data_IF_228308577143
#
_entry.id   IF_228308577143
#
_cell.length_a   1.000
_cell.length_b   1.000
_cell.length_c   1.000
_cell.angle_alpha   90.00
_cell.angle_beta   90.00
_cell.angle_gamma   90.00
#
_symmetry.space_group_name_H-M   'P 1'
#
loop_
_entity.id
_entity.type
_entity.pdbx_description
1 polymer ?
#
# COMPACT_ATOMS: atom_id res chain seq x y z
N UNK A 1 20.47 11.76 -12.36
CA UNK A 1 20.86 12.60 -10.84
C UNK A 1 19.35 13.01 -10.08
N UNK A 2 19.33 13.02 -8.91
CA UNK A 2 17.83 13.50 -8.57
C UNK A 2 18.24 15.11 -8.25
N UNK A 3 16.77 15.52 -9.15
CA UNK A 3 17.24 17.29 -9.26
C UNK A 3 17.17 18.05 -7.73
N UNK A 4 16.82 17.03 -6.66
CA UNK A 4 16.74 17.61 -5.22
C UNK A 4 18.09 17.30 -4.70
N UNK A 5 18.43 18.06 -3.88
CA UNK A 5 19.82 18.17 -3.02
C UNK A 5 19.28 18.61 -1.00
N UNK A 6 19.93 17.84 -0.64
CA UNK A 6 19.83 18.28 0.64
C UNK A 6 21.01 19.75 1.08
N UNK A 7 20.71 20.68 1.59
CA UNK A 7 21.28 21.37 2.56
C UNK A 7 21.37 21.67 3.66
N UNK A 8 22.41 21.86 4.66
CA UNK A 8 22.46 22.15 5.98
C UNK A 8 22.66 23.96 5.94
N UNK A 9 21.78 24.05 7.01
CA UNK A 9 22.09 25.72 7.19
C UNK A 9 22.15 25.94 8.61
N UNK A 10 23.10 26.31 9.61
CA UNK A 10 22.44 26.82 11.04
C UNK A 10 21.49 25.61 11.95
N UNK A 11 22.56 24.52 11.85
CA UNK A 11 21.95 23.45 11.88
C UNK A 11 20.80 22.79 11.81
N UNK A 12 19.91 23.18 10.61
CA UNK A 12 18.82 23.29 9.82
C UNK A 12 18.86 22.03 8.80
N UNK A 13 17.84 21.32 8.26
CA UNK A 13 17.96 21.09 6.88
C UNK A 13 16.92 21.35 6.12
N UNK A 14 17.77 21.39 5.10
CA UNK A 14 17.06 22.02 3.81
C UNK A 14 16.67 20.95 2.74
N UNK A 15 15.83 21.31 2.07
CA UNK A 15 15.58 20.88 0.64
C UNK A 15 15.99 22.15 -0.55
N UNK A 16 16.56 21.74 -0.96
CA UNK A 16 16.91 22.42 -2.62
C UNK A 16 15.66 21.29 -3.68
N UNK A 17 15.04 22.25 -4.47
CA UNK A 17 14.39 22.02 -5.24
C UNK A 17 14.53 22.93 -6.31
N UNK A 18 15.79 22.51 -7.80
CA UNK A 18 15.77 24.06 -8.71
C UNK A 18 16.37 25.03 -8.08
N UNK A 19 16.00 25.88 -7.92
CA UNK A 19 15.91 27.34 -7.47
C UNK A 19 15.33 27.60 -6.04
N UNK A 20 14.31 26.59 -5.44
CA UNK A 20 13.78 26.65 -4.29
C UNK A 20 14.24 26.06 -3.42
N UNK A 21 14.07 26.72 -2.05
CA UNK A 21 14.80 25.98 -1.07
C UNK A 21 13.59 25.60 0.20
N UNK A 22 12.96 24.78 0.69
CA UNK A 22 12.25 24.33 1.45
C UNK A 22 12.67 23.96 2.91
N UNK A 23 13.05 24.21 4.08
CA UNK A 23 12.85 23.97 5.30
C UNK A 23 12.09 22.62 5.65
N UNK A 24 13.02 21.70 5.85
CA UNK A 24 12.31 20.24 6.14
C UNK A 24 11.49 20.47 8.04
N UNK A 25 10.18 20.48 7.86
CA UNK A 25 9.49 20.00 9.14
C UNK A 25 10.98 19.57 10.43
N UNK A 26 10.44 20.14 11.52
CA UNK A 26 11.47 19.46 12.56
C UNK A 26 11.24 18.18 13.36
N UNK A 27 9.92 17.63 13.11
CA UNK A 27 9.82 15.90 14.06
C UNK A 27 10.87 15.19 12.32
N UNK A 28 10.32 15.18 11.12
CA UNK A 28 11.21 14.61 10.10
C UNK A 28 12.61 14.72 10.21
N UNK A 29 13.06 15.78 10.20
CA UNK A 29 14.00 16.40 10.08
C UNK A 29 15.03 15.73 11.18
N UNK A 30 14.62 15.60 12.74
CA UNK A 30 14.69 15.12 13.79
C UNK A 30 15.10 13.47 13.60
N UNK A 31 14.47 12.84 12.64
CA UNK A 31 14.58 11.35 12.24
C UNK A 31 15.55 11.28 11.29
N UNK A 32 15.50 12.50 10.17
CA UNK A 32 16.56 12.08 8.77
C UNK A 32 17.87 11.98 9.69
N UNK A 33 18.14 13.19 10.37
CA UNK A 33 19.55 13.31 11.04
C UNK A 33 19.96 12.65 12.35
N UNK A 34 19.03 11.63 12.89
CA UNK A 34 19.52 10.98 14.00
C UNK A 34 18.60 9.55 13.68
N UNK A 35 17.60 9.61 12.54
CA UNK A 35 17.14 8.15 12.76
C UNK A 35 17.95 6.88 12.15
N UNK A 36 18.27 5.92 11.73
CA UNK A 36 18.37 5.23 11.18
C UNK A 36 18.79 4.75 9.65
N UNK A 37 19.69 4.61 9.44
CA UNK A 37 21.02 4.94 8.35
C UNK A 37 21.35 6.81 7.99
N UNK A 38 22.36 6.81 7.34
CA UNK A 38 23.26 7.38 6.66
C UNK A 38 22.07 8.39 5.84
N UNK A 39 22.02 10.06 5.86
CA UNK A 39 21.65 10.71 4.72
C UNK A 39 22.31 10.76 3.29
N UNK A 40 21.50 9.93 2.38
CA UNK A 40 22.21 9.98 1.03
C UNK A 40 22.57 11.06 -0.03
N UNK A 41 23.18 10.86 -1.08
CA UNK A 41 22.81 11.98 -2.05
C UNK A 41 21.92 12.10 -2.83
N UNK A 42 20.75 11.04 -2.23
CA UNK A 42 19.32 10.48 -3.10
C UNK A 42 18.64 10.91 -2.29
N UNK A 43 18.03 12.50 -1.95
CA UNK A 43 16.70 12.92 -0.77
C UNK A 43 15.68 11.74 -1.70
N UNK A 44 15.09 11.45 -2.52
CA UNK A 44 13.93 11.14 -2.94
C UNK A 44 14.13 9.41 -2.23
N UNK A 45 15.12 8.88 -2.18
CA UNK A 45 15.01 7.53 -1.76
C UNK A 45 15.21 7.91 -0.17
N UNK A 46 15.67 8.97 0.68
CA UNK A 46 15.99 8.96 2.03
C UNK A 46 14.56 9.33 2.55
N UNK A 47 13.48 10.05 1.98
CA UNK A 47 12.18 10.37 2.64
C UNK A 47 11.76 9.33 2.02
N UNK A 48 11.55 8.58 1.07
CA UNK A 48 10.56 7.46 0.90
C UNK A 48 10.55 6.13 1.93
N UNK A 49 12.43 5.99 2.41
CA UNK A 49 12.51 4.94 2.82
C UNK A 49 12.03 5.30 4.75
N UNK A 50 12.01 6.68 4.75
CA UNK A 50 11.69 7.42 6.16
C UNK A 50 9.71 7.03 5.76
N UNK A 51 9.06 7.18 5.24
CA UNK A 51 8.42 7.19 4.83
C UNK A 51 7.68 5.59 5.23
N UNK A 52 8.63 4.21 4.38
CA UNK A 52 8.27 3.20 4.66
C UNK A 52 8.71 2.74 5.75
N UNK A 53 9.61 3.36 7.04
CA UNK A 53 10.22 2.88 8.05
C UNK A 53 8.81 3.43 8.92
N UNK A 54 8.11 4.73 8.92
CA UNK A 54 7.21 5.08 9.95
C UNK A 54 6.02 4.23 9.74
N UNK A 55 5.22 3.91 8.08
CA UNK A 55 4.53 3.15 7.75
C UNK A 55 4.78 1.67 8.26
N UNK A 56 5.91 1.01 8.61
CA UNK A 56 6.38 -0.37 9.31
C UNK A 56 5.72 -0.25 10.99
N UNK A 57 6.49 1.15 11.31
CA UNK A 57 6.24 1.30 12.76
C UNK A 57 5.00 1.30 13.42
N UNK A 58 4.53 2.14 12.81
CA UNK A 58 3.11 2.67 13.02
C UNK A 58 2.03 0.53 12.97
N UNK A 59 2.46 -0.07 11.96
CA UNK A 59 1.80 -1.36 12.10
C UNK A 59 2.13 -2.12 13.04
N UNK A 60 3.37 -2.17 13.48
CA UNK A 60 3.36 -2.87 14.23
C UNK A 60 2.73 -2.68 15.80
N UNK A 61 3.13 -0.92 16.32
CA UNK A 61 2.43 -0.42 17.05
C UNK A 61 0.88 -0.91 17.24
N UNK A 62 0.62 -1.10 16.17
CA UNK A 62 -0.94 -1.04 15.81
C UNK A 62 -1.34 -2.85 16.10
N UNK A 63 -0.67 -3.69 15.77
CA UNK A 63 -0.45 -4.99 16.39
C UNK A 63 -0.18 -5.06 17.59
N UNK A 64 0.76 -4.65 18.00
CA UNK A 64 0.82 -4.55 19.50
C UNK A 64 -0.18 -4.10 20.66
N UNK A 65 -0.74 -2.64 19.95
CA UNK A 65 -2.30 -2.53 20.72
C UNK A 65 -3.49 -3.47 20.52
N UNK A 66 -3.32 -3.48 19.95
CA UNK A 66 -4.29 -5.01 19.96
C UNK A 66 -4.35 -5.96 20.67
N UNK A 67 -2.88 -6.80 20.50
CA UNK A 67 -2.60 -7.66 21.31
C UNK A 67 -2.74 -7.09 22.61
N UNK A 68 -2.31 -5.67 23.25
CA UNK A 68 -2.59 -5.72 24.48
C UNK A 68 -4.08 -5.66 24.68
N UNK A 69 -5.08 -4.81 23.92
CA UNK A 69 -6.42 -4.96 24.30
C UNK A 69 -7.15 -6.36 24.49
N UNK A 70 -6.49 -7.44 23.66
CA UNK A 70 -6.93 -8.55 23.70
C UNK A 70 -6.69 -9.40 25.06
N UNK A 71 -5.73 -9.17 25.66
CA UNK A 71 -5.25 -9.43 26.73
C UNK A 71 -5.84 -8.79 27.74
N UNK A 72 -6.00 -7.53 28.17
CA UNK A 72 -6.53 -7.00 28.97
C UNK A 72 -8.12 -7.75 29.25
N UNK A 73 -8.90 -8.04 27.86
CA UNK A 73 -10.14 -8.46 27.76
C UNK A 73 -10.00 -9.62 28.17
N UNK A 74 -9.29 -10.42 27.88
CA UNK A 74 -9.01 -11.50 29.18
C UNK A 74 -9.12 -11.98 29.94
N UNK A 75 -8.52 -10.91 30.53
CA UNK A 75 -7.85 -10.66 32.18
C UNK A 75 -9.38 -10.21 32.99
N UNK A 76 -10.23 -9.89 32.08
CA UNK A 76 -11.29 -9.36 32.74
C UNK A 76 -12.78 -10.41 33.06
N UNK A 77 -12.62 -10.93 31.99
CA UNK A 77 -13.70 -11.90 31.41
C UNK A 77 -13.86 -13.39 32.58
N UNK A 78 -12.60 -14.15 33.80
CA UNK A 78 -12.51 -14.68 33.79
C UNK A 78 -12.29 -15.76 35.35
N UNK A 79 -12.52 -14.65 36.23
CA UNK A 79 -11.74 -14.51 37.72
C UNK A 79 -12.64 -14.22 38.72
N UNK A 80 -12.49 -14.58 40.05
CA UNK A 80 -13.69 -14.91 41.19
C UNK A 80 -13.17 -13.76 42.26
N UNK A 81 -14.43 -13.09 42.90
CA UNK A 81 -14.04 -12.27 44.02
C UNK A 81 -12.73 -12.09 44.52
N UNK A 82 -11.97 -13.02 45.16
CA UNK A 82 -10.69 -13.30 45.82
C UNK A 82 -9.61 -13.08 45.18
N UNK A 83 -9.83 -12.70 43.70
CA UNK A 83 -8.41 -12.44 42.92
C UNK A 83 -8.50 -10.95 42.99
N UNK A 84 -9.34 -9.88 43.23
CA UNK A 84 -9.34 -8.77 42.85
C UNK A 84 -8.45 -8.16 43.31
N UNK A 85 -7.83 -8.28 44.58
CA UNK A 85 -6.81 -7.07 45.54
C UNK A 85 -5.79 -7.35 44.87
N UNK A 86 -5.34 -7.93 43.97
CA UNK A 86 -3.38 -8.35 43.73
C UNK A 86 -3.74 -8.20 42.26
N UNK A 87 -4.85 -7.60 41.60
CA UNK A 87 -5.23 -7.58 40.20
C UNK A 87 -5.20 -6.29 40.16
N UNK A 88 -5.28 -5.24 40.89
CA UNK A 88 -5.63 -3.40 40.57
C UNK A 88 -4.30 -2.81 40.26
N UNK A 89 -3.13 -3.22 40.54
CA UNK A 89 -1.71 -3.30 40.12
C UNK A 89 -1.38 -3.76 38.57
N UNK A 90 -1.62 -4.88 38.50
CA UNK A 90 -1.04 -5.18 36.96
C UNK A 90 -1.98 -4.90 36.23
N UNK A 91 -3.27 -4.82 36.26
CA UNK A 91 -4.33 -4.05 35.02
C UNK A 91 -4.27 -2.54 35.15
N UNK A 92 -3.68 -1.68 35.95
CA UNK A 92 -3.20 -0.43 36.16
C UNK A 92 -1.72 -0.23 35.03
N UNK A 93 -1.07 -1.37 35.13
CA UNK A 93 0.36 -1.47 34.58
C UNK A 93 -0.30 -2.01 33.13
N UNK A 94 -1.20 -3.04 32.83
CA UNK A 94 -1.69 -3.18 30.93
C UNK A 94 -2.05 -2.05 30.73
N UNK A 95 -3.36 -1.61 31.61
CA UNK A 95 -3.77 -0.06 31.18
C UNK A 95 -2.50 0.82 30.05
N UNK A 96 -1.44 1.05 31.47
CA UNK A 96 -0.99 1.78 31.01
C UNK A 96 -0.01 1.96 30.29
N UNK A 97 0.74 0.42 29.58
CA UNK A 97 1.29 0.27 28.70
C UNK A 97 0.50 0.36 27.36
N UNK A 98 -0.63 -0.18 27.08
CA UNK A 98 -1.68 0.03 26.18
C UNK A 98 -1.98 1.64 25.91
N UNK A 99 -1.76 2.26 26.74
CA UNK A 99 -2.43 3.85 26.35
C UNK A 99 -0.50 4.20 26.16
N UNK A 100 0.76 4.03 26.54
CA UNK A 100 1.59 4.31 25.96
C UNK A 100 1.82 3.77 24.22
N UNK A 101 1.52 2.40 24.09
CA UNK A 101 1.32 1.92 23.02
C UNK A 101 0.35 2.70 21.49
N UNK A 102 -0.43 3.20 22.21
CA UNK A 102 -1.54 4.10 21.41
C UNK A 102 -1.16 5.38 21.45
N UNK A 103 -0.65 6.47 22.31
CA UNK A 103 0.29 7.41 22.10
C UNK A 103 1.49 7.30 21.05
N UNK A 104 1.96 6.41 21.19
CA UNK A 104 3.34 6.17 20.16
C UNK A 104 3.10 5.74 18.63
N UNK A 105 1.60 5.46 18.66
CA UNK A 105 0.83 4.89 16.95
C UNK A 105 0.40 5.95 17.04
N UNK A 106 -0.28 7.22 17.62
CA UNK A 106 -0.59 8.70 17.46
C UNK A 106 0.59 9.48 16.81
N UNK A 107 1.54 9.64 17.73
CA UNK A 107 2.96 10.50 17.28
C UNK A 107 3.20 10.04 15.55
N UNK A 108 3.64 8.35 15.96
CA UNK A 108 3.94 8.18 14.57
C UNK A 108 3.15 8.29 12.89
N UNK A 109 1.62 8.62 13.79
CA UNK A 109 0.89 8.22 12.78
C UNK A 109 0.67 10.43 12.18
N UNK A 110 0.63 11.13 13.17
CA UNK A 110 0.94 12.17 12.98
C UNK A 110 2.24 12.49 12.11
N UNK A 111 3.53 12.22 12.32
CA UNK A 111 4.98 12.37 11.54
C UNK A 111 4.26 11.49 10.48
N UNK A 112 3.87 10.35 10.00
CA UNK A 112 3.86 9.94 8.40
C UNK A 112 2.90 11.18 7.91
N UNK A 113 1.85 11.75 8.07
CA UNK A 113 0.86 12.37 7.57
C UNK A 113 1.76 13.87 7.44
N UNK A 114 2.52 14.37 7.73
CA UNK A 114 3.07 15.54 8.19
C UNK A 114 4.40 14.97 7.24
N UNK A 115 4.98 14.09 6.87
CA UNK A 115 5.99 13.92 5.68
C UNK A 115 5.33 13.91 4.16
N UNK A 116 3.95 13.07 4.64
CA UNK A 116 3.20 12.77 2.97
C UNK A 116 2.84 14.64 2.62
N UNK A 117 2.34 14.81 3.53
CA UNK A 117 1.94 16.57 3.41
C UNK A 117 3.42 17.72 2.72
N UNK A 118 4.42 17.42 3.40
CA UNK A 118 5.36 18.40 3.14
C UNK A 118 5.94 17.85 1.32
N UNK A 119 6.41 16.56 0.81
CA UNK A 119 6.62 15.92 0.21
C UNK A 119 5.39 16.24 -0.70
N UNK A 120 4.21 16.25 -0.39
CA UNK A 120 3.06 16.71 -1.52
C UNK A 120 2.93 18.03 -2.13
N UNK A 121 3.92 19.27 -0.80
CA UNK A 121 3.91 20.41 -1.08
C UNK A 121 4.36 20.52 -2.01
N UNK A 122 5.74 19.67 -2.28
CA UNK A 122 7.21 20.53 -2.96
C UNK A 122 7.23 20.64 -4.26
N UNK A 123 6.18 20.06 -5.21
CA UNK A 123 5.52 19.78 -6.15
C UNK A 123 7.34 19.30 -7.32
N UNK A 124 7.52 18.81 -6.55
CA UNK A 124 8.98 17.98 -6.75
C UNK A 124 8.33 16.92 -8.10
N UNK A 125 9.98 16.84 -8.96
CA UNK A 125 9.80 15.60 -10.03
C UNK A 125 9.83 14.03 -9.57
N UNK A 126 10.59 13.30 -10.42
CA UNK A 126 10.44 11.87 -10.80
C UNK A 126 9.65 11.14 -9.89
N UNK A 127 10.84 10.53 -8.54
CA UNK A 127 10.23 9.64 -7.82
C UNK A 127 9.24 10.13 -6.59
N UNK A 128 9.22 11.69 -6.51
CA UNK A 128 8.66 12.31 -5.49
C UNK A 128 7.49 12.49 -5.58
N UNK A 129 7.81 12.99 -7.25
CA UNK A 129 5.66 13.60 -7.56
C UNK A 129 5.24 12.07 -7.82
N UNK A 130 5.98 11.29 -7.90
CA UNK A 130 5.19 9.61 -8.33
C UNK A 130 4.55 9.41 -7.34
N UNK A 131 5.15 9.47 -6.19
CA UNK A 131 5.21 9.18 -4.84
C UNK A 131 3.89 10.19 -3.90
N UNK A 132 3.81 11.44 -4.15
CA UNK A 132 3.03 12.12 -4.02
C UNK A 132 1.70 11.60 -4.52
N UNK A 133 1.56 12.01 -5.89
CA UNK A 133 0.66 11.56 -6.53
C UNK A 133 -0.31 9.72 -6.17
N UNK A 134 0.46 8.92 -5.94
CA UNK A 134 0.09 7.93 -5.27
C UNK A 134 -0.79 7.91 -3.60
N UNK A 135 0.12 8.58 -2.70
CA UNK A 135 -0.55 9.08 -1.51
C UNK A 135 -2.22 10.39 -1.54
N UNK A 136 -2.13 10.70 -2.70
CA UNK A 136 -3.59 11.11 -3.33
C UNK A 136 -4.42 10.56 -3.32
N UNK A 137 -4.58 9.54 -3.97
CA UNK A 137 -5.63 8.44 -4.27
C UNK A 137 -6.10 7.87 -3.35
N UNK A 138 -7.38 7.70 -3.27
CA UNK A 138 -7.87 6.86 -2.09
C UNK A 138 -7.56 5.57 -2.38
N UNK A 139 -6.85 4.44 -1.45
CA UNK A 139 -6.67 3.11 -1.18
C UNK A 139 -8.13 2.10 -1.54
N UNK A 140 -9.19 2.70 -1.14
CA UNK A 140 -10.80 1.77 -1.54
C UNK A 140 -10.15 1.41 -2.61
N UNK A 141 -11.11 0.13 -3.44
CA UNK A 141 -11.64 -0.49 -4.30
C UNK A 141 -12.06 0.49 -5.02
N UNK A 142 -11.76 0.92 -6.66
CA UNK A 142 -13.03 1.62 -7.01
C UNK A 142 -14.16 0.99 -7.56
N UNK A 143 -15.37 1.86 -7.30
CA UNK A 143 -16.81 1.06 -7.54
C UNK A 143 -17.11 0.48 -8.71
N UNK A 144 -15.74 0.13 -9.86
CA UNK A 144 -16.03 -0.65 -11.33
C UNK A 144 -15.02 -1.71 -11.14
N UNK A 145 -14.66 -1.76 -9.63
CA UNK A 145 -13.44 -3.21 -9.40
C UNK A 145 -14.33 -3.91 -8.92
N UNK A 146 -14.74 -5.30 -9.37
CA UNK A 146 -15.14 -6.21 -8.71
C UNK A 146 -14.60 -6.93 -7.68
N UNK A 147 -14.79 -6.82 -6.04
CA UNK A 147 -13.63 -7.77 -5.39
C UNK A 147 -13.95 -9.04 -5.07
N UNK A 148 -13.31 -10.35 -5.05
CA UNK A 148 -13.95 -11.55 -4.79
C UNK A 148 -12.88 -11.71 -3.57
N UNK A 149 -14.04 -12.93 -3.11
CA UNK A 149 -12.64 -12.99 -1.56
C UNK A 149 -11.56 -13.79 -1.99
N UNK A 150 -11.29 -14.64 -3.01
CA UNK A 150 -9.92 -15.16 -3.09
C UNK A 150 -9.92 -15.73 -4.55
N UNK A 151 -8.84 -15.92 -5.66
CA UNK A 151 -8.73 -16.46 -6.33
C UNK A 151 -9.44 -17.88 -7.18
N UNK A 152 -9.70 -18.95 -6.23
CA UNK A 152 -10.35 -19.97 -6.75
C UNK A 152 -11.83 -19.79 -6.34
N UNK A 153 -12.32 -19.20 -5.89
CA UNK A 153 -13.67 -19.04 -5.86
C UNK A 153 -14.07 -17.86 -7.16
N UNK A 154 -13.20 -17.06 -7.43
CA UNK A 154 -13.53 -16.62 -9.09
C UNK A 154 -13.08 -17.12 -9.75
N UNK A 155 -12.39 -18.41 -9.59
CA UNK A 155 -12.19 -19.84 -11.37
C UNK A 155 -13.47 -20.65 -10.81
N UNK A 156 -13.95 -20.29 -9.83
CA UNK A 156 -15.50 -21.27 -9.63
C UNK A 156 -16.60 -20.78 -10.21
N UNK A 157 -16.59 -19.46 -9.73
CA UNK A 157 -17.43 -18.27 -10.03
C UNK A 157 -17.86 -18.12 -11.47
N UNK A 158 -16.81 -18.22 -12.26
CA UNK A 158 -16.80 -18.83 -14.05
C UNK A 158 -15.71 -19.87 -13.95
N UNK A 159 -16.17 -20.90 -14.63
CA UNK A 159 -14.91 -22.06 -15.15
C UNK A 159 -14.18 -21.87 -16.10
N UNK A 160 -14.41 -20.78 -17.01
CA UNK A 160 -14.00 -19.86 -18.26
C UNK A 160 -12.70 -19.59 -17.75
N UNK A 161 -12.25 -19.02 -16.48
CA UNK A 161 -11.66 -18.49 -15.95
C UNK A 161 -10.41 -19.45 -15.46
N UNK A 162 -10.90 -20.71 -15.32
CA UNK A 162 -10.18 -21.93 -14.38
C UNK A 162 -9.13 -22.30 -15.79
N UNK A 163 -7.96 -22.98 -15.03
CA UNK A 163 -7.59 -24.27 -15.77
C UNK A 163 -7.05 -25.62 -14.48
N UNK A 164 -6.96 -26.73 -15.21
CA UNK A 164 -6.53 -27.77 -14.71
C UNK A 164 -5.39 -27.44 -13.85
N UNK A 165 -5.05 -27.95 -12.39
CA UNK A 165 -3.61 -28.09 -11.92
C UNK A 165 -3.40 -29.71 -12.51
N UNK A 166 -2.02 -29.36 -12.25
CA UNK A 166 -1.50 -30.85 -12.62
C UNK A 166 -1.79 -32.19 -11.40
N UNK A 167 -2.06 -31.57 -10.21
CA UNK A 167 -2.66 -32.55 -9.07
C UNK A 167 -4.32 -32.07 -8.88
N UNK A 168 -5.06 -32.48 -9.92
CA UNK A 168 -6.00 -32.51 -9.84
C UNK A 168 -7.30 -31.49 -8.93
N UNK A 169 -6.67 -29.87 -8.78
CA UNK A 169 -7.46 -29.01 -8.34
C UNK A 169 -7.68 -28.01 -9.55
N UNK A 170 -8.02 -27.09 -9.48
CA UNK A 170 -8.43 -26.08 -10.13
C UNK A 170 -7.87 -24.65 -9.70
N UNK A 171 -6.67 -24.36 -11.05
CA UNK A 171 -5.94 -22.76 -10.97
C UNK A 171 -6.70 -21.47 -11.74
N UNK A 172 -5.84 -20.63 -11.49
CA UNK A 172 -6.02 -19.74 -12.26
C UNK A 172 -5.64 -19.74 -13.69
N UNK A 173 -6.70 -19.56 -14.99
CA UNK A 173 -5.81 -19.56 -16.40
C UNK A 173 -5.57 -18.78 -17.07
N UNK A 174 -5.25 -17.38 -16.03
CA UNK A 174 -4.22 -16.31 -16.28
C UNK A 174 -3.09 -16.16 -16.23
N UNK A 175 -2.91 -15.17 -16.82
CA UNK A 175 -0.92 -14.52 -17.21
C UNK A 175 -1.03 -13.81 -16.34
N UNK A 176 0.20 -13.68 -15.18
CA UNK A 176 0.29 -12.72 -14.09
C UNK A 176 1.90 -11.76 -15.23
N UNK A 177 1.46 -11.60 -16.47
CA UNK A 177 2.67 -10.77 -17.12
C UNK A 177 2.88 -9.45 -16.82
N UNK A 178 2.27 -8.67 -16.11
CA UNK A 178 1.91 -7.01 -16.36
C UNK A 178 2.96 -6.54 -14.96
N UNK A 179 3.23 -7.94 -14.22
CA UNK A 179 4.81 -7.37 -12.99
C UNK A 179 4.30 -7.31 -11.73
N UNK A 180 4.59 -8.18 -10.65
CA UNK A 180 4.29 -8.61 -9.34
C UNK A 180 5.05 -6.90 -8.84
N UNK A 181 4.11 -6.60 -7.74
CA UNK A 181 4.89 -5.73 -7.06
C UNK A 181 4.05 -3.83 -7.57
N UNK A 182 2.74 -4.38 -7.69
CA UNK A 182 1.44 -3.84 -7.15
C UNK A 182 1.39 -2.90 -6.03
N UNK A 183 0.95 -2.00 -5.83
CA UNK A 183 0.66 -1.45 -4.57
C UNK A 183 -0.27 -0.81 -4.32
N UNK A 184 -1.35 -1.08 -2.32
CA UNK A 184 -1.87 -0.40 -2.03
C UNK A 184 -1.79 -0.78 -0.58
N UNK A 185 -1.81 0.65 -0.17
CA UNK A 185 -1.24 1.08 1.05
C UNK A 185 -1.79 0.25 2.48
N UNK A 186 -2.73 -0.56 2.40
CA UNK A 186 -3.55 -1.02 3.24
C UNK A 186 -3.50 -2.50 3.39
N UNK A 187 -3.03 -3.06 1.95
CA UNK A 187 -2.63 -4.64 1.90
C UNK A 187 -1.19 -4.53 2.02
N UNK A 188 -0.01 -3.66 1.63
CA UNK A 188 0.97 -3.84 1.59
C UNK A 188 1.81 -4.25 2.85
N UNK A 189 2.47 -5.43 3.08
CA UNK A 189 3.31 -5.75 4.01
C UNK A 189 4.01 -5.81 4.57
N UNK A 190 4.66 -4.31 4.99
CA UNK A 190 5.75 -3.56 5.44
C UNK A 190 7.11 -4.97 5.82
N UNK A 191 7.59 -5.21 4.52
CA UNK A 191 8.63 -6.32 4.39
C UNK A 191 9.52 -5.58 5.88
N UNK A 192 10.36 -6.81 6.56
CA UNK A 192 10.87 -6.62 7.58
C UNK A 192 12.43 -6.08 6.56
N UNK A 193 12.82 -6.32 5.50
CA UNK A 193 14.09 -6.03 4.70
C UNK A 193 13.66 -4.56 4.05
N UNK A 194 14.00 -3.29 4.17
CA UNK A 194 14.21 -2.01 3.62
C UNK A 194 14.63 -2.39 2.28
N UNK A 195 13.97 -1.73 1.33
CA UNK A 195 13.26 -0.35 1.01
C UNK A 195 11.95 -1.20 1.05
N UNK A 196 10.80 -0.88 1.67
CA UNK A 196 9.47 -1.27 1.93
C UNK A 196 8.37 -1.09 0.50
N UNK A 197 9.32 0.75 0.35
CA UNK A 197 8.29 1.37 -0.70
C UNK A 197 8.72 0.81 -2.14
N UNK A 198 9.70 -0.72 -2.23
CA UNK A 198 9.86 -0.68 -3.06
C UNK A 198 9.11 -2.39 -3.65
N UNK A 199 8.28 -2.85 -2.65
CA UNK A 199 8.03 -4.27 -2.20
C UNK A 199 6.09 -3.75 -2.72
N UNK A 200 5.46 -4.34 -3.33
CA UNK A 200 4.20 -4.24 -3.24
C UNK A 200 3.63 -6.10 -3.15
N UNK A 201 2.30 -5.87 -2.79
CA UNK A 201 1.68 -6.92 -2.53
C UNK A 201 0.73 -7.85 -3.69
N UNK A 202 0.53 -6.91 -4.62
CA UNK A 202 -0.23 -7.21 -5.87
C UNK A 202 0.30 -7.75 -7.08
N UNK A 203 -0.53 -8.54 -7.93
CA UNK A 203 0.30 -9.05 -9.35
C UNK A 203 -0.72 -8.33 -10.37
N UNK A 204 -0.83 -7.93 -11.69
CA UNK A 204 -1.68 -7.93 -12.66
C UNK A 204 -1.69 -9.14 -13.72
N UNK A 205 -2.68 -9.72 -13.81
CA UNK A 205 -2.42 -10.81 -14.92
C UNK A 205 -4.44 -10.30 -16.38
N UNK A 206 -3.85 -11.02 -16.91
CA UNK A 206 -4.73 -10.91 -18.03
C UNK A 206 -5.25 -13.10 -18.80
N UNK A 207 -7.06 -12.77 -18.43
CA UNK A 207 -7.51 -14.25 -18.71
C UNK A 207 -8.18 -14.17 -20.27
N UNK A 208 -7.44 -14.63 -21.04
CA UNK A 208 -7.68 -14.31 -22.36
C UNK A 208 -9.12 -15.13 -23.03
N UNK A 209 -9.33 -16.37 -21.73
CA UNK A 209 -10.75 -16.87 -22.37
C UNK A 209 -12.09 -15.93 -22.06
N UNK A 210 -11.84 -15.04 -20.89
CA UNK A 210 -12.89 -14.52 -20.55
C UNK A 210 -12.46 -12.97 -21.05
N UNK A 211 -11.64 -12.42 -21.58
CA UNK A 211 -10.94 -11.31 -22.52
C UNK A 211 -11.21 -10.22 -20.23
N UNK A 212 -10.79 -10.44 -19.61
CA UNK A 212 -10.47 -9.91 -18.50
C UNK A 212 -9.23 -9.43 -18.05
N UNK A 213 -9.03 -8.15 -17.17
CA UNK A 213 -8.02 -7.90 -16.71
C UNK A 213 -8.25 -8.07 -15.31
N UNK A 214 -7.39 -8.83 -14.03
CA UNK A 214 -7.26 -8.58 -13.14
C UNK A 214 -6.18 -8.34 -12.01
N UNK A 215 -6.39 -8.25 -10.69
CA UNK A 215 -5.06 -8.27 -10.15
C UNK A 215 -5.33 -9.52 -8.47
N UNK A 216 -4.70 -9.97 -8.88
CA UNK A 216 -4.41 -10.99 -7.34
C UNK A 216 -3.23 -10.44 -5.98
N UNK A 217 -3.40 -10.86 -5.14
CA UNK A 217 -2.86 -10.59 -4.13
C UNK A 217 -2.12 -11.38 -3.40
N UNK A 218 -0.70 -11.76 -3.33
CA UNK A 218 0.28 -12.76 -3.52
C UNK A 218 0.83 -12.23 -2.41
N UNK A 219 0.86 -11.99 -1.15
CA UNK A 219 1.54 -11.80 0.08
C UNK A 219 0.64 -12.44 1.14
N UNK A 220 1.29 -12.26 2.23
CA UNK A 220 0.81 -13.17 3.70
C UNK A 220 -0.51 -12.05 3.96
N UNK A 221 -1.50 -13.23 3.84
CA UNK A 221 -2.99 -12.84 4.59
C UNK A 221 -3.69 -13.23 3.61
N UNK A 222 -5.34 -12.77 3.72
CA UNK A 222 -5.97 -13.06 2.86
C UNK A 222 -5.74 -12.97 1.39
N UNK A 223 -5.81 -14.31 0.38
CA UNK A 223 -6.12 -14.09 -0.81
C UNK A 223 -7.23 -13.30 -1.27
N UNK A 224 -6.71 -12.38 -2.55
CA UNK A 224 -8.16 -11.61 -2.79
C UNK A 224 -8.12 -11.04 -4.39
N UNK A 225 -9.07 -11.19 -5.21
CA UNK A 225 -9.25 -11.34 -6.56
C UNK A 225 -9.76 -10.13 -7.13
N UNK A 226 -9.30 -9.55 -7.59
CA UNK A 226 -9.96 -7.88 -8.06
C UNK A 226 -10.15 -7.80 -10.13
N UNK A 227 -11.44 -8.12 -9.76
CA UNK A 227 -11.48 -8.18 -11.77
C UNK A 227 -11.59 -6.49 -12.13
N UNK A 228 -10.41 -5.55 -12.49
CA UNK A 228 -10.43 -4.28 -13.29
C UNK A 228 -10.91 -4.18 -13.90
N UNK A 229 -11.44 -5.15 -15.43
CA UNK A 229 -12.07 -4.71 -16.51
C UNK A 229 -12.71 -5.85 -17.20
N UNK A 230 -12.89 -5.80 -18.14
CA UNK A 230 -13.48 -6.94 -19.31
C UNK A 230 -13.46 -6.31 -20.90
N UNK A 231 -13.11 -7.40 -21.34
CA UNK A 231 -14.09 -6.96 -23.52
C UNK A 231 -12.56 -6.52 -23.58
N UNK A 232 -11.22 -6.69 -23.57
CA UNK A 232 -10.16 -6.52 -23.76
C UNK A 232 -9.63 -7.69 -24.67
N UNK A 233 -9.84 -7.71 -26.19
CA UNK A 233 -9.94 -8.54 -27.05
C UNK A 233 -8.90 -9.32 -27.11
N UNK A 234 -7.83 -8.71 -26.74
CA UNK A 234 -5.42 -9.16 -27.01
C UNK A 234 -4.80 -8.51 -26.14
N UNK A 235 -4.05 -9.52 -25.47
CA UNK A 235 -2.91 -9.31 -24.57
C UNK A 235 -2.79 -8.32 -24.72
N UNK A 236 -1.51 -7.52 -26.52
CA UNK A 236 -1.08 -6.84 -26.48
C UNK A 236 -2.22 -5.23 -26.04
N UNK A 237 -3.81 -5.71 -26.34
CA UNK A 237 -4.58 -4.25 -25.88
C UNK A 237 -4.13 -4.25 -24.75
N UNK A 238 -4.05 -5.02 -23.70
CA UNK A 238 -4.10 -4.74 -21.94
C UNK A 238 -2.71 -4.03 -21.61
N UNK A 239 -1.47 -4.63 -22.77
CA UNK A 239 -0.32 -4.30 -22.49
C UNK A 239 0.02 -3.32 -23.17
N UNK A 240 -0.66 -2.43 -24.52
CA UNK A 240 -0.28 -1.09 -24.75
C UNK A 240 -1.47 -0.05 -23.27
N UNK A 241 -1.96 -0.37 -23.04
CA UNK A 241 -2.75 0.58 -21.75
C UNK A 241 -2.44 0.30 -20.40
N UNK A 242 -1.39 -0.71 -20.30
CA UNK A 242 -0.39 -0.56 -18.86
C UNK A 242 0.57 -0.28 -19.20
N UNK A 243 1.69 -0.12 -20.31
CA UNK A 243 2.78 0.33 -20.87
C UNK A 243 3.02 1.62 -20.07
N UNK A 244 2.43 2.42 -20.00
CA UNK A 244 2.32 4.06 -19.50
C UNK A 244 2.71 3.75 -18.06
N UNK A 245 2.08 3.05 -17.64
CA UNK A 245 2.14 3.11 -16.19
C UNK A 245 2.91 1.77 -15.36
N UNK A 246 3.34 1.03 -15.94
CA UNK A 246 4.62 0.22 -15.77
C UNK A 246 5.49 0.60 -14.58
N UNK A 247 6.28 1.54 -14.88
CA UNK A 247 7.17 2.34 -14.13
C UNK A 247 6.89 2.74 -13.27
N UNK A 248 5.25 3.41 -12.73
CA UNK A 248 4.58 3.59 -11.31
C UNK A 248 4.04 2.41 -10.69
N UNK A 249 4.17 1.27 -11.11
CA UNK A 249 3.92 0.20 -10.15
C UNK A 249 4.34 0.29 -8.81
N UNK A 250 5.38 0.40 -8.54
CA UNK A 250 5.99 0.52 -7.11
C UNK A 250 5.45 1.76 -6.32
N UNK A 251 4.59 2.76 -6.87
CA UNK A 251 4.51 3.84 -6.19
C UNK A 251 3.24 3.60 -5.52
N UNK A 252 2.97 3.91 -4.19
CA UNK A 252 1.83 3.91 -3.29
C UNK A 252 0.67 3.99 -4.02
N UNK A 253 -0.46 2.86 -3.91
CA UNK A 253 -1.84 3.05 -4.14
C UNK A 253 -1.79 2.79 -5.93
N UNK A 254 -0.80 2.07 -6.54
CA UNK A 254 -0.75 2.42 -7.95
C UNK A 254 -1.39 1.29 -8.57
N UNK A 255 -1.88 0.09 -7.69
CA UNK A 255 -3.16 -0.66 -8.13
C UNK A 255 -4.70 0.00 -8.18
N UNK A 256 -4.94 0.96 -7.58
CA UNK A 256 -6.10 1.65 -7.74
C UNK A 256 -5.31 2.85 -9.37
N UNK A 257 -4.20 3.45 -9.58
CA UNK A 257 -4.27 4.22 -10.98
C UNK A 257 -4.35 2.77 -12.14
N UNK A 258 -3.70 1.52 -11.78
CA UNK A 258 -4.23 0.52 -12.68
C UNK A 258 -5.73 0.43 -13.18
N UNK A 259 -6.73 0.39 -11.98
CA UNK A 259 -7.93 -0.22 -12.14
C UNK A 259 -8.49 1.54 -12.78
N UNK A 260 -8.20 2.11 -12.76
CA UNK A 260 -8.88 3.77 -13.57
C UNK A 260 -8.44 3.54 -14.96
N UNK A 261 -7.05 3.64 -15.03
CA UNK A 261 -6.99 3.24 -16.20
C UNK A 261 -7.13 2.02 -17.02
N UNK A 262 -7.51 0.79 -16.98
CA UNK A 262 -8.01 -0.17 -17.64
C UNK A 262 -9.86 0.47 -17.44
N UNK A 263 -9.91 0.69 -16.51
CA UNK A 263 -11.57 1.26 -16.99
C UNK A 263 -11.47 2.08 -17.93
N UNK A 264 -10.81 3.43 -17.83
CA UNK A 264 -11.16 4.45 -18.75
C UNK A 264 -10.68 3.97 -20.45
N UNK A 265 -9.72 2.60 -20.41
CA UNK A 265 -9.32 2.23 -21.70
C UNK A 265 -10.68 1.14 -21.81
N UNK A 266 -11.70 0.88 -21.13
CA UNK A 266 -12.81 0.23 -21.82
C UNK A 266 -13.79 1.32 -22.69
N UNK A 267 -13.72 0.87 -23.61
CA UNK A 267 -14.53 1.71 -25.22
C UNK A 267 -15.55 1.21 -24.78
N UNK A 268 -16.41 2.03 -24.35
CA UNK A 268 -18.21 1.73 -24.78
C UNK A 268 -18.44 1.22 -25.89
N UNK A 269 -19.18 -0.66 -25.57
CA UNK A 269 -20.04 -1.02 -26.79
C UNK A 269 -21.04 0.07 -27.24
N UNK A 270 -20.45 0.55 -28.31
CA UNK A 270 -21.93 1.35 -29.16
C UNK A 270 -22.59 0.24 -29.70
N UNK A 271 -23.54 -0.09 -28.94
CA UNK A 271 -24.78 -0.87 -29.26
C UNK A 271 -25.44 0.38 -30.17
N UNK A 272 -24.64 0.37 -31.48
CA UNK A 272 -25.83 1.26 -32.47
C UNK A 272 -26.42 0.39 -33.49
N UNK A 273 -27.93 0.07 -32.29
CA UNK A 273 -29.04 -0.09 -32.68
C UNK A 273 -29.41 0.73 -33.92
N UNK A 274 -29.15 0.69 -35.14
CA UNK A 274 -29.38 0.79 -36.41
C UNK A 274 -30.13 -0.01 -37.07
N UNK A 275 -31.51 0.62 -37.43
CA UNK A 275 -32.55 0.71 -37.36
C UNK A 275 -33.82 0.21 -37.99
N UNK A 276 -35.31 0.56 -37.44
CA UNK A 276 -36.46 -0.13 -38.47
C UNK A 276 -36.26 0.59 -39.85
#
# INVERSE_FOLDING_TARGET
MSPHTWLHRRDRLFLRIGRRTEPVPEPIEGLLLHGPGDLTADVGADLLRLDGTLVALARRLRADAEAAARQITRDHGGRSERARAGITRSRVDAVAGHTRIVEQLDDVTLTTEMLREFVTSLAADGLLRDAAAGWKRNPEPPAHVEVILDEFLAAQLDRRRARPDGWGGTALAGIEEFGAHWRREPDDDPSELPPTYLTGSWALGYLPSTAEVYAVRRADGPHTFWLLGTGFATFDQVAAVLAPILPKMRCPNSLILAADTIHAARRPVHSHAEAG
#
